data_IF_952132464737
#
_entry.id   IF_952132464737
#
_cell.length_a   1.000
_cell.length_b   1.000
_cell.length_c   1.000
_cell.angle_alpha   90.00
_cell.angle_beta   90.00
_cell.angle_gamma   90.00
#
_symmetry.space_group_name_H-M   'P 1'
#
loop_
_entity.id
_entity.type
_entity.pdbx_description
1 polymer ?
#
# COMPACT_ATOMS: atom_id res chain seq x y z
N UNK A 1 -3.16 -0.64 1.41
CA UNK A 1 -2.44 -0.64 0.41
C UNK A 1 -3.06 -1.66 -1.29
N UNK A 2 -4.79 -1.76 -0.91
CA UNK A 2 -5.18 -1.84 -2.23
C UNK A 2 -5.11 -1.34 -3.33
N UNK A 3 -4.83 -0.15 -3.23
CA UNK A 3 -5.09 0.98 -4.32
C UNK A 3 -3.79 1.35 -5.31
N UNK A 4 -2.23 0.91 -4.76
CA UNK A 4 -1.31 1.53 -4.95
C UNK A 4 -0.30 0.81 -6.09
N UNK A 5 -0.23 -0.69 -5.25
CA UNK A 5 0.84 -1.62 -6.58
C UNK A 5 -0.70 -1.84 -7.42
N UNK A 6 -1.34 -2.83 -6.98
CA UNK A 6 -3.02 -2.88 -7.76
C UNK A 6 -3.07 -2.12 -8.65
N UNK A 7 -2.95 -0.74 -8.54
CA UNK A 7 -2.91 0.47 -9.87
C UNK A 7 -2.12 0.75 -10.53
N UNK A 8 -0.96 0.50 -9.70
CA UNK A 8 0.17 0.26 -10.34
C UNK A 8 0.48 -0.96 -11.51
N UNK A 9 -0.18 -2.05 -11.09
CA UNK A 9 0.34 -3.05 -12.29
C UNK A 9 -0.51 -3.23 -13.07
N UNK A 10 -2.26 -2.59 -13.09
CA UNK A 10 -3.36 -2.63 -13.66
C UNK A 10 -2.40 -1.20 -15.07
N UNK A 11 -1.97 -0.24 -14.03
CA UNK A 11 -0.82 0.37 -14.99
C UNK A 11 -0.08 -0.10 -16.12
N UNK A 12 1.01 -0.97 -16.26
CA UNK A 12 1.56 -1.48 -16.78
C UNK A 12 1.01 -2.62 -17.68
N UNK A 13 -0.03 -2.83 -17.65
CA UNK A 13 -0.83 -3.67 -18.44
C UNK A 13 -1.53 -5.23 -17.88
N UNK A 14 -1.05 -5.72 -16.46
CA UNK A 14 -0.76 -7.37 -16.14
C UNK A 14 -1.89 -6.86 -14.87
N UNK A 15 -2.44 -8.06 -14.25
CA UNK A 15 -2.85 -8.22 -13.17
C UNK A 15 -2.40 -9.08 -12.32
N UNK A 16 -1.67 -9.17 -11.38
CA UNK A 16 -0.66 -9.81 -10.62
C UNK A 16 -1.77 -10.71 -9.41
N UNK A 17 -1.04 -12.02 -9.05
CA UNK A 17 -1.41 -12.46 -7.48
C UNK A 17 -0.77 -12.18 -6.54
N UNK A 18 -1.83 -11.75 -5.78
CA UNK A 18 -1.26 -11.29 -4.31
C UNK A 18 -1.68 -12.47 -3.27
N UNK A 19 -0.77 -12.61 -2.47
CA UNK A 19 -1.34 -13.00 -0.96
C UNK A 19 -0.86 -12.48 0.00
N UNK A 20 -1.62 -13.01 1.07
CA UNK A 20 -0.94 -11.77 2.36
C UNK A 20 -1.09 -12.44 3.76
N UNK A 21 -0.48 -12.69 4.53
CA UNK A 21 -0.41 -13.41 5.55
C UNK A 21 0.05 -12.74 7.10
N UNK A 22 -0.50 -12.31 7.83
CA UNK A 22 -0.10 -12.01 9.28
C UNK A 22 0.35 -13.02 10.44
N UNK A 23 1.40 -12.64 10.69
CA UNK A 23 2.22 -13.19 12.07
C UNK A 23 2.23 -12.64 13.09
N UNK A 24 2.01 -13.27 14.46
CA UNK A 24 1.84 -12.62 15.73
C UNK A 24 3.48 -12.42 16.31
N UNK A 25 3.97 -13.33 15.68
CA UNK A 25 5.56 -13.66 16.76
C UNK A 25 7.06 -13.60 15.18
N UNK A 26 7.91 -13.23 15.74
CA UNK A 26 8.93 -13.20 14.94
C UNK A 26 9.64 -14.34 15.04
N UNK A 27 10.81 -15.12 14.50
CA UNK A 27 11.76 -16.07 14.27
C UNK A 27 12.45 -16.77 15.81
N UNK A 28 12.40 -15.44 16.63
CA UNK A 28 13.11 -15.78 18.01
C UNK A 28 11.34 -15.82 18.86
N UNK A 29 10.46 -15.97 18.70
CA UNK A 29 9.24 -16.40 19.46
C UNK A 29 8.81 -15.31 19.92
N UNK A 30 9.38 -13.77 19.97
CA UNK A 30 8.50 -12.90 20.44
C UNK A 30 7.63 -12.41 19.98
N UNK A 31 7.10 -11.77 20.55
CA UNK A 31 5.62 -10.99 19.83
C UNK A 31 6.88 -9.99 19.30
N UNK A 32 6.20 -9.38 17.61
CA UNK A 32 6.66 -8.85 16.44
C UNK A 32 5.74 -8.46 15.69
N UNK A 33 4.35 -8.25 15.74
CA UNK A 33 3.36 -8.59 14.64
C UNK A 33 3.84 -8.13 13.21
N UNK A 34 3.95 -8.96 11.73
CA UNK A 34 4.36 -8.46 10.71
C UNK A 34 3.17 -9.38 9.92
N UNK A 35 3.22 -8.45 8.67
CA UNK A 35 2.42 -8.90 7.29
C UNK A 35 3.73 -9.64 6.39
N UNK A 36 3.43 -10.91 5.97
CA UNK A 36 4.26 -10.97 4.55
C UNK A 36 3.41 -10.67 3.55
N UNK A 37 3.76 -9.93 2.53
CA UNK A 37 2.74 -10.39 1.24
C UNK A 37 4.16 -11.34 0.32
N UNK A 38 3.12 -11.94 -0.64
CA UNK A 38 3.71 -12.80 -1.58
C UNK A 38 3.14 -12.44 -3.22
N UNK A 39 3.88 -11.49 -3.70
CA UNK A 39 3.37 -11.24 -5.23
C UNK A 39 4.09 -12.02 -6.22
N UNK A 40 3.22 -12.26 -7.29
CA UNK A 40 4.05 -12.83 -8.42
C UNK A 40 4.75 -11.84 -9.38
N UNK A 41 5.83 -12.81 -10.20
CA UNK A 41 6.62 -11.70 -10.63
C UNK A 41 6.18 -11.39 -11.72
N UNK A 42 5.04 -10.94 -11.89
CA UNK A 42 4.21 -10.53 -12.72
C UNK A 42 2.98 -11.06 -12.84
N UNK A 43 1.66 -10.67 -13.90
CA UNK A 43 0.55 -11.44 -13.94
C UNK A 43 0.06 -11.33 -15.17
N UNK A 44 -1.57 -12.00 -15.09
CA UNK A 44 -2.04 -12.28 -16.58
C UNK A 44 -2.29 -10.73 -17.01
N UNK A 45 -1.63 -10.66 -18.76
CA UNK A 45 -1.98 -10.02 -19.36
C UNK A 45 -3.33 -9.38 -19.51
N UNK A 46 -3.53 -8.06 -18.87
CA UNK A 46 -5.14 -7.47 -19.35
C UNK A 46 -5.17 -7.04 -20.97
N UNK A 47 -5.56 -7.77 -21.42
CA UNK A 47 -5.98 -7.91 -23.12
C UNK A 47 -7.84 -6.81 -22.84
N UNK A 48 -7.67 -6.11 -23.94
CA UNK A 48 -8.28 -5.05 -23.82
C UNK A 48 -7.71 -3.63 -24.37
N UNK A 49 -7.82 -3.45 -25.63
CA UNK A 49 -7.08 -1.99 -25.94
C UNK A 49 -7.69 -0.60 -24.77
N UNK A 50 -6.67 -0.38 -24.54
CA UNK A 50 -6.85 0.75 -23.40
C UNK A 50 -5.67 1.77 -23.35
N UNK A 51 -6.03 2.56 -24.27
CA UNK A 51 -4.89 3.73 -24.38
C UNK A 51 -5.12 4.40 -22.79
N UNK A 52 -4.50 4.58 -22.36
CA UNK A 52 -3.67 5.14 -21.10
C UNK A 52 -3.17 6.53 -20.92
N UNK A 53 -3.95 7.43 -20.03
CA UNK A 53 -3.53 8.63 -19.36
C UNK A 53 -2.64 8.42 -17.86
N UNK A 54 -1.76 9.11 -18.17
CA UNK A 54 -0.90 9.13 -16.91
C UNK A 54 -1.42 10.07 -15.58
N UNK A 55 -1.02 9.89 -14.67
CA UNK A 55 -1.53 10.85 -13.72
C UNK A 55 -1.01 11.60 -13.50
N UNK A 56 -0.16 12.74 -14.65
CA UNK A 56 0.26 13.49 -14.72
C UNK A 56 -1.47 14.74 -15.35
N UNK A 57 -2.47 14.49 -15.58
CA UNK A 57 -3.53 14.82 -15.55
C UNK A 57 -4.02 15.76 -14.38
N UNK A 58 -3.58 14.79 -12.94
CA UNK A 58 -4.02 15.76 -11.92
C UNK A 58 -3.19 17.40 -11.22
N UNK A 59 -1.92 17.18 -12.03
CA UNK A 59 -1.28 18.18 -11.81
C UNK A 59 -1.39 19.36 -12.77
N UNK A 60 -2.04 19.15 -13.80
CA UNK A 60 -2.71 19.96 -15.04
C UNK A 60 -4.24 20.50 -15.34
N UNK A 61 -4.56 19.99 -13.89
CA UNK A 61 -6.24 20.21 -13.71
C UNK A 61 -6.33 22.13 -14.05
N UNK A 62 -5.23 23.23 -14.36
CA UNK A 62 -6.41 24.42 -14.52
C UNK A 62 -6.23 24.56 -15.86
N UNK A 63 -6.05 23.74 -16.72
CA UNK A 63 -6.16 24.02 -18.33
C UNK A 63 -7.88 23.21 -19.16
N UNK A 64 -8.85 23.80 -18.93
CA UNK A 64 -9.67 23.30 -19.25
C UNK A 64 -9.83 22.57 -20.62
N UNK A 65 -9.14 22.19 -21.45
CA UNK A 65 -8.69 21.51 -22.70
C UNK A 65 -8.75 19.83 -22.36
N UNK A 66 -7.32 19.83 -20.97
CA UNK A 66 -7.00 18.90 -20.62
C UNK A 66 -8.27 17.71 -19.98
N UNK A 67 -8.84 18.45 -19.30
CA UNK A 67 -9.90 18.06 -18.11
C UNK A 67 -10.82 17.36 -19.13
N UNK A 68 -11.53 17.60 -20.36
CA UNK A 68 -12.40 16.78 -21.50
C UNK A 68 -11.73 16.15 -22.18
N UNK A 69 -10.11 15.80 -21.95
CA UNK A 69 -9.99 14.54 -22.63
C UNK A 69 -9.67 13.44 -21.52
N UNK A 70 -9.97 14.00 -20.27
CA UNK A 70 -9.59 12.83 -19.09
C UNK A 70 -10.80 12.36 -18.64
N UNK A 71 -11.01 10.84 -19.87
CA UNK A 71 -12.29 9.95 -19.45
C UNK A 71 -12.04 8.96 -18.32
N UNK A 72 -12.44 9.09 -17.61
CA UNK A 72 -13.19 7.68 -16.62
C UNK A 72 -13.23 6.46 -17.73
N UNK A 73 -11.98 5.52 -17.65
CA UNK A 73 -12.71 4.35 -18.20
C UNK A 73 -12.59 3.08 -17.28
N UNK A 74 -13.77 2.19 -17.05
CA UNK A 74 -13.74 1.19 -16.42
C UNK A 74 -12.99 0.18 -17.47
N UNK A 75 -11.81 -0.50 -16.64
CA UNK A 75 -10.93 -1.59 -17.08
C UNK A 75 -11.59 -3.35 -16.77
N UNK A 76 -12.06 -3.87 -18.10
CA UNK A 76 -12.06 -5.48 -17.23
C UNK A 76 -10.99 -5.96 -18.04
N UNK A 77 -10.97 -7.39 -17.27
CA UNK A 77 -9.97 -8.42 -18.05
C UNK A 77 -10.99 -8.78 -18.76
N UNK A 78 -10.23 -8.97 -20.58
CA UNK A 78 -10.73 -10.04 -21.18
C UNK A 78 -10.26 -11.36 -21.19
N UNK A 79 -10.78 -12.45 -20.64
CA UNK A 79 -10.41 -13.84 -20.31
C UNK A 79 -9.76 -14.82 -21.43
N UNK A 80 -10.27 -14.09 -22.98
CA UNK A 80 -10.20 -14.83 -23.96
C UNK A 80 -9.41 -15.95 -24.47
N UNK A 81 -7.80 -15.22 -23.73
CA UNK A 81 -6.82 -15.42 -23.96
C UNK A 81 -5.78 -14.98 -23.01
N UNK A 82 -5.81 -15.80 -21.60
CA UNK A 82 -4.98 -15.35 -20.89
C UNK A 82 -3.38 -15.75 -20.74
N UNK A 83 -2.71 -14.62 -21.04
CA UNK A 83 -0.92 -14.81 -21.28
C UNK A 83 -0.82 -14.02 -20.20
N UNK A 84 0.44 -15.07 -19.20
CA UNK A 84 1.71 -14.45 -18.42
C UNK A 84 2.21 -13.22 -19.26
N UNK A 85 2.28 -12.13 -18.51
CA UNK A 85 3.28 -11.10 -18.89
C UNK A 85 4.67 -10.93 -17.28
N UNK A 86 5.88 -11.89 -17.94
CA UNK A 86 6.26 -11.34 -16.81
C UNK A 86 6.80 -10.13 -16.59
N UNK A 87 7.02 -9.47 -15.07
CA UNK A 87 7.73 -8.03 -14.73
C UNK A 87 8.54 -8.21 -13.36
N UNK A 88 9.49 -7.60 -14.00
CA UNK A 88 11.09 -7.66 -12.75
C UNK A 88 10.67 -6.41 -11.68
N UNK A 89 10.41 -5.17 -11.78
CA UNK A 89 10.76 -4.78 -11.47
C UNK A 89 9.66 -4.11 -10.49
N UNK A 90 9.59 -3.97 -8.86
CA UNK A 90 8.51 -4.20 -7.60
C UNK A 90 9.08 -2.35 -6.72
N UNK A 91 7.81 -1.87 -7.27
CA UNK A 91 7.79 0.07 -6.52
C UNK A 91 8.16 -0.02 -5.14
N UNK A 92 9.06 -0.48 -4.80
CA UNK A 92 8.94 -0.49 -3.08
C UNK A 92 9.24 0.91 -2.55
N UNK A 93 9.95 2.01 -3.10
CA UNK A 93 10.04 3.30 -2.46
C UNK A 93 8.77 3.70 -2.21
N UNK A 94 8.54 3.65 -3.01
CA UNK A 94 6.65 4.39 -3.33
C UNK A 94 5.87 3.75 -2.35
N UNK A 95 5.77 2.19 -2.22
CA UNK A 95 4.78 1.41 -1.31
C UNK A 95 5.20 1.61 -0.42
N UNK A 96 6.65 1.55 0.09
CA UNK A 96 6.92 1.79 1.68
C UNK A 96 6.46 3.15 2.02
N UNK A 97 6.92 4.63 1.58
CA UNK A 97 6.29 5.78 2.06
C UNK A 97 4.64 5.80 2.31
N UNK A 98 4.06 5.34 1.41
CA UNK A 98 2.41 5.04 1.14
C UNK A 98 1.75 4.23 2.45
N UNK A 99 2.50 3.05 2.79
CA UNK A 99 2.33 2.32 3.87
C UNK A 99 2.37 2.79 5.33
N UNK A 100 3.50 3.69 5.30
CA UNK A 100 4.01 4.34 6.32
C UNK A 100 2.47 5.11 6.70
N UNK A 101 2.78 6.35 5.38
CA UNK A 101 1.11 6.99 5.51
C UNK A 101 0.02 6.67 5.64
N UNK A 102 -0.45 5.45 5.53
CA UNK A 102 -1.85 4.65 5.83
C UNK A 102 -1.57 4.10 7.27
N UNK A 103 -0.91 3.78 8.02
CA UNK A 103 -0.44 3.10 8.74
C UNK A 103 -1.05 4.49 10.21
N UNK A 104 -0.30 5.68 9.83
CA UNK A 104 -0.20 6.54 10.63
C UNK A 104 -1.71 7.09 11.11
N UNK A 105 -2.12 6.87 9.59
CA UNK A 105 -3.62 7.52 9.54
C UNK A 105 -4.83 6.71 10.23
N UNK A 106 -4.39 5.48 9.96
CA UNK A 106 -5.28 4.20 11.00
C UNK A 106 -5.13 4.17 12.07
N UNK A 107 -3.41 4.62 12.71
CA UNK A 107 -3.88 4.16 14.06
C UNK A 107 -4.50 5.67 14.61
N UNK A 108 -4.18 7.04 13.74
CA UNK A 108 -5.00 8.03 14.90
C UNK A 108 -6.41 7.98 14.39
N UNK A 109 -6.79 7.46 13.46
CA UNK A 109 -8.34 7.23 13.42
C UNK A 109 -8.97 6.40 14.72
N UNK A 110 -7.89 5.38 14.70
CA UNK A 110 -8.55 3.86 15.75
C UNK A 110 -8.11 4.51 17.14
N UNK A 111 -7.21 5.22 17.58
CA UNK A 111 -6.94 5.69 18.68
C UNK A 111 -8.44 7.16 19.22
N UNK A 112 -8.29 7.96 17.82
CA UNK A 112 -9.21 8.90 18.12
C UNK A 112 -10.81 8.25 18.35
N UNK A 113 -11.19 7.50 17.65
CA UNK A 113 -12.52 6.59 17.95
C UNK A 113 -12.41 5.30 19.70
N UNK A 114 -11.76 5.43 19.84
CA UNK A 114 -11.33 4.58 21.21
C UNK A 114 -11.56 5.33 22.18
N UNK A 115 -10.20 6.93 22.29
CA UNK A 115 -10.76 7.74 23.26
C UNK A 115 -12.69 8.37 23.24
N UNK A 116 -13.15 8.40 22.18
CA UNK A 116 -14.49 8.54 22.14
C UNK A 116 -15.41 7.08 22.20
N UNK A 117 -14.93 6.11 23.00
CA UNK A 117 -16.20 5.43 22.91
C UNK A 117 -16.51 5.50 24.34
N UNK A 118 -17.53 4.77 24.46
CA UNK A 118 -18.05 4.36 26.30
C UNK A 118 -16.98 4.14 27.65
N UNK A 119 -16.27 3.64 27.22
CA UNK A 119 -15.16 2.38 27.95
C UNK A 119 -13.97 2.80 27.28
N UNK A 120 -13.25 3.92 27.43
CA UNK A 120 -11.91 4.13 26.59
C UNK A 120 -10.76 3.46 27.34
N UNK A 121 -9.92 2.93 26.53
CA UNK A 121 -8.90 2.37 27.54
C UNK A 121 -7.97 3.36 28.12
N UNK A 122 -7.62 2.95 29.82
CA UNK A 122 -6.81 3.70 30.03
C UNK A 122 -5.61 4.14 29.80
N UNK A 123 -5.03 2.98 28.80
CA UNK A 123 -3.70 3.18 28.30
C UNK A 123 -3.40 3.72 27.27
N UNK A 124 -4.89 4.40 26.45
CA UNK A 124 -4.64 5.30 25.41
C UNK A 124 -5.11 6.32 25.95
N UNK A 125 -5.37 6.99 27.16
CA UNK A 125 -5.92 8.35 27.47
C UNK A 125 -4.77 9.53 27.53
N UNK A 126 -3.22 8.63 27.22
CA UNK A 126 -2.51 9.67 27.46
C UNK A 126 -2.46 10.59 25.82
N UNK A 127 -3.39 10.32 25.03
CA UNK A 127 -3.20 10.61 23.82
C UNK A 127 -4.57 11.23 23.70
N UNK A 128 -5.13 11.55 24.65
CA UNK A 128 -6.63 12.79 24.77
C UNK A 128 -6.18 14.01 24.79
N UNK A 129 -4.15 14.18 24.96
CA UNK A 129 -3.88 15.84 24.69
C UNK A 129 -3.49 16.04 23.28
N UNK A 130 -3.55 16.43 22.64
CA UNK A 130 -2.93 16.69 21.30
C UNK A 130 -1.55 16.66 21.12
N UNK A 131 -0.95 17.17 22.24
CA UNK A 131 0.15 17.39 22.56
C UNK A 131 1.16 15.86 22.61
N UNK A 132 1.12 15.05 23.20
CA UNK A 132 1.87 13.93 23.16
C UNK A 132 1.04 13.16 21.95
N UNK A 133 -0.50 12.98 21.06
CA UNK A 133 -0.51 12.42 20.05
C UNK A 133 0.01 12.97 18.88
N UNK A 134 0.53 14.34 18.99
CA UNK A 134 1.49 14.59 17.92
C UNK A 134 2.77 14.46 18.34
N UNK A 135 3.36 14.20 19.22
CA UNK A 135 5.02 13.70 19.87
C UNK A 135 5.13 12.53 19.37
N UNK A 136 4.36 11.70 19.80
CA UNK A 136 4.34 10.51 19.85
C UNK A 136 4.64 9.73 18.34
N UNK A 137 3.86 10.42 17.53
CA UNK A 137 3.63 9.76 15.53
C UNK A 137 4.91 10.89 15.15
N UNK A 138 5.04 11.84 16.03
CA UNK A 138 6.85 12.43 15.54
C UNK A 138 8.12 11.45 15.52
N UNK A 139 8.19 10.99 16.91
CA UNK A 139 9.14 9.83 17.28
C UNK A 139 9.37 8.85 16.41
N UNK A 140 7.88 8.18 16.00
CA UNK A 140 7.58 7.41 15.60
C UNK A 140 8.29 7.23 14.12
N UNK A 141 7.75 8.60 13.39
CA UNK A 141 7.98 8.78 12.28
C UNK A 141 10.14 8.95 12.17
N UNK A 142 10.80 9.35 12.98
CA UNK A 142 11.94 9.66 13.38
C UNK A 142 12.77 8.24 13.15
N UNK A 143 11.98 7.52 14.20
CA UNK A 143 12.50 5.83 14.31
C UNK A 143 12.46 5.16 13.06
N UNK A 144 11.25 5.17 12.65
CA UNK A 144 11.20 4.19 11.42
C UNK A 144 11.11 5.18 9.93
N UNK A 145 12.24 5.98 9.93
CA UNK A 145 13.13 6.81 8.98
C UNK A 145 13.87 5.51 8.42
N UNK A 146 13.83 5.13 8.88
CA UNK A 146 15.26 3.32 9.18
C UNK A 146 14.22 2.09 9.23
N UNK A 147 13.52 1.99 9.77
CA UNK A 147 12.66 0.67 10.28
C UNK A 147 11.84 0.17 9.75
N UNK A 148 11.66 0.66 8.30
CA UNK A 148 10.54 -0.16 7.42
C UNK A 148 11.60 -0.95 6.49
N UNK A 149 11.82 -2.36 6.57
CA UNK A 149 12.52 -2.95 5.75
C UNK A 149 11.57 -3.81 4.97
N UNK A 150 11.38 -3.84 3.41
CA UNK A 150 11.23 -4.49 2.64
C UNK A 150 12.21 -5.44 2.22
N UNK A 151 12.17 -6.32 3.44
CA UNK A 151 13.01 -7.75 2.86
C UNK A 151 12.80 -8.58 1.54
N UNK A 152 13.43 -7.95 0.52
CA UNK A 152 13.20 -8.86 -0.79
C UNK A 152 14.30 -9.89 -0.54
N UNK A 153 13.70 -10.96 0.10
CA UNK A 153 14.27 -12.59 0.29
C UNK A 153 14.51 -12.73 -1.40
N UNK A 154 15.58 -13.03 -2.21
CA UNK A 154 15.99 -14.31 -2.75
C UNK A 154 15.04 -15.47 -2.44
N UNK A 155 15.20 -16.00 -3.78
CA UNK A 155 14.47 -17.22 -3.38
C UNK A 155 15.65 -18.82 -2.68
N UNK A 156 14.88 -18.99 -1.92
CA UNK A 156 15.64 -19.95 -1.11
C UNK A 156 16.04 -20.90 -2.38
N UNK A 157 17.16 -21.30 -2.78
CA UNK A 157 17.47 -22.35 -3.74
C UNK A 157 17.39 -23.57 -3.16
N UNK A 158 17.92 -23.93 -1.57
CA UNK A 158 18.30 -24.53 -0.78
C UNK A 158 16.82 -25.07 0.08
N UNK A 159 16.46 -26.71 -0.08
CA UNK A 159 15.40 -27.60 0.71
C UNK A 159 16.36 -28.45 0.83
#
# INVERSE_FOLDING_TARGET
MRRLFFLFAKEQGFLPAITGVLHTFGSDLKRHVHIHFIVSAGGLKLSGKAERFTRYIRRKAKDRRAKKRAKKKKVAVLLDEPSWIHWSFFPHKVLRKRYQSLLIEHLKERIQKELRSDMPDKDLMVFSEPSAMKGFFDDLKKEYKNGFFVHITEERKEL
#
